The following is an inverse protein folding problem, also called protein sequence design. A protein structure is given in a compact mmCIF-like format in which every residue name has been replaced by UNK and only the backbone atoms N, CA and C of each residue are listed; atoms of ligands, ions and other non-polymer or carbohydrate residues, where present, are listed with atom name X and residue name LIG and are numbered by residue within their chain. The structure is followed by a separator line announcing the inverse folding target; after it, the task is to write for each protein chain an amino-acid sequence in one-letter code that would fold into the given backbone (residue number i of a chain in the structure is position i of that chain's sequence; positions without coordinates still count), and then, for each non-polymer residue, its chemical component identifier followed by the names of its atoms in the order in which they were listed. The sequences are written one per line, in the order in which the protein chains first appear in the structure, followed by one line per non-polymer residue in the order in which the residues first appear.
data_IF_815619586400
#
_entry.id   IF_815619586400
#
_cell.length_a   1.000
_cell.length_b   1.000
_cell.length_c   1.000
_cell.angle_alpha   90.00
_cell.angle_beta   90.00
_cell.angle_gamma   90.00
#
_symmetry.space_group_name_H-M   'P 1'
#
loop_
_entity.id
_entity.type
_entity.pdbx_description
1 polymer ?
#
# COMPACT_ATOMS: atom_id res chain seq x y z
N UNK A 1 6.60 25.85 22.35
CA UNK A 1 6.47 24.78 21.06
C UNK A 1 5.01 24.23 21.57
N UNK A 2 4.10 23.78 20.49
CA UNK A 2 3.21 23.22 20.16
C UNK A 2 3.62 21.81 20.67
N UNK A 3 2.01 21.02 21.13
CA UNK A 3 2.63 20.01 21.20
C UNK A 3 2.66 18.53 20.06
N UNK A 4 2.50 18.95 18.74
CA UNK A 4 2.63 18.48 16.88
C UNK A 4 4.25 18.36 16.96
N UNK A 5 5.09 19.80 17.38
CA UNK A 5 6.81 19.63 17.22
C UNK A 5 7.27 19.06 18.25
N UNK A 6 6.98 18.92 19.65
CA UNK A 6 7.22 18.01 20.73
C UNK A 6 7.21 16.58 20.34
N UNK A 7 6.21 16.31 19.61
CA UNK A 7 6.23 14.79 19.14
C UNK A 7 6.92 14.25 18.09
N UNK A 8 7.15 15.17 17.31
CA UNK A 8 8.04 15.06 15.71
C UNK A 8 9.17 14.93 16.61
N UNK A 9 9.69 15.97 17.44
CA UNK A 9 11.24 15.56 17.73
C UNK A 9 11.61 14.40 18.68
N UNK A 10 10.25 13.96 19.53
CA UNK A 10 10.64 12.60 19.99
C UNK A 10 10.93 11.56 19.26
N UNK A 11 10.31 11.76 18.22
CA UNK A 11 10.30 10.85 16.94
C UNK A 11 11.64 10.54 16.50
N UNK A 12 12.07 11.84 16.12
CA UNK A 12 13.52 11.91 15.58
C UNK A 12 14.49 11.43 15.88
N UNK A 13 14.48 11.61 17.41
CA UNK A 13 15.60 11.13 18.07
C UNK A 13 15.94 9.77 18.44
N UNK A 14 15.46 8.46 17.50
CA UNK A 14 15.75 7.29 18.14
C UNK A 14 16.02 6.64 16.46
N UNK A 15 16.46 7.39 15.77
CA UNK A 15 16.88 7.13 14.28
C UNK A 15 18.27 7.29 14.09
N UNK A 16 19.05 7.42 14.63
CA UNK A 16 20.63 8.18 14.39
C UNK A 16 21.80 6.78 15.27
N UNK A 17 21.62 5.67 14.55
CA UNK A 17 23.29 4.84 15.09
C UNK A 17 22.71 3.65 14.12
N UNK A 18 22.55 3.51 12.83
CA UNK A 18 23.08 2.25 11.99
C UNK A 18 24.15 2.34 10.55
N UNK A 19 25.13 2.43 10.11
CA UNK A 19 25.94 2.67 9.20
C UNK A 19 25.64 0.67 8.57
N UNK A 20 25.32 0.52 7.43
CA UNK A 20 25.35 -0.56 6.73
C UNK A 20 27.19 -0.82 6.12
N UNK A 21 27.54 -2.15 5.99
CA UNK A 21 28.13 -2.55 4.84
C UNK A 21 27.93 -3.34 3.87
N UNK A 22 28.28 -3.20 2.67
CA UNK A 22 28.20 -3.85 1.18
C UNK A 22 28.09 -5.24 1.29
N UNK A 23 27.72 -6.24 0.78
CA UNK A 23 26.80 -6.33 -0.72
C UNK A 23 26.56 -7.90 -1.21
N UNK A 24 25.74 -7.82 -2.32
CA UNK A 24 25.86 -9.13 -2.87
C UNK A 24 24.97 -9.19 -3.94
N UNK A 25 25.36 -9.56 -5.58
CA UNK A 25 24.69 -9.45 -6.55
C UNK A 25 23.77 -10.75 -7.24
N UNK A 26 22.91 -10.74 -7.54
CA UNK A 26 21.49 -11.36 -8.46
C UNK A 26 21.11 -12.32 -8.10
N UNK A 27 20.82 -12.55 -6.55
CA UNK A 27 19.87 -13.57 -7.02
C UNK A 27 18.80 -12.18 -5.71
N UNK A 28 17.05 -12.97 -6.31
CA UNK A 28 16.06 -12.07 -5.55
C UNK A 28 15.97 -12.71 -4.31
N UNK A 29 15.71 -11.70 -3.36
CA UNK A 29 15.71 -12.61 -2.07
C UNK A 29 14.63 -13.05 -1.77
N UNK A 30 14.56 -14.30 -1.50
CA UNK A 30 13.78 -15.46 -0.91
C UNK A 30 13.09 -15.15 -0.01
N UNK A 31 12.11 -14.49 -0.15
CA UNK A 31 11.18 -13.78 1.33
C UNK A 31 10.68 -15.23 1.93
N UNK A 32 11.24 -15.74 2.97
CA UNK A 32 10.94 -16.55 4.15
C UNK A 32 9.12 -16.45 5.01
N UNK A 33 9.19 -17.65 5.24
CA UNK A 33 7.76 -17.51 6.19
C UNK A 33 6.83 -17.06 5.31
N UNK A 34 5.48 -16.98 5.64
CA UNK A 34 4.32 -16.95 5.04
C UNK A 34 4.17 -16.01 3.71
N UNK A 35 5.31 -15.22 3.26
CA UNK A 35 5.15 -14.39 2.63
C UNK A 35 5.79 -15.09 1.12
N UNK A 36 6.41 -16.44 1.36
CA UNK A 36 7.18 -17.06 0.19
C UNK A 36 6.64 -17.68 -0.91
N UNK A 37 5.52 -16.54 -1.63
CA UNK A 37 4.93 -17.55 -2.66
C UNK A 37 4.63 -16.60 -3.70
N UNK A 38 5.85 -15.41 -4.02
CA UNK A 38 5.29 -14.22 -4.70
C UNK A 38 4.37 -13.15 -4.28
N UNK A 39 4.21 -12.43 -5.67
CA UNK A 39 3.41 -11.10 -5.77
C UNK A 39 2.19 -11.08 -4.42
N UNK A 40 1.85 -10.66 -3.75
CA UNK A 40 0.85 -10.55 -2.97
C UNK A 40 -0.34 -9.93 -3.65
N UNK A 41 -0.91 -11.07 -4.20
CA UNK A 41 -2.25 -10.94 -5.04
C UNK A 41 -3.00 -12.09 -5.48
N UNK A 42 -2.38 -13.69 -5.35
CA UNK A 42 -2.61 -14.48 -5.89
C UNK A 42 -3.41 -15.44 -4.39
N UNK A 43 -4.80 -15.13 -4.13
CA UNK A 43 -5.23 -16.10 -3.39
C UNK A 43 -4.54 -16.63 -1.93
N UNK A 44 -3.94 -15.68 -1.17
CA UNK A 44 -3.62 -16.17 0.02
C UNK A 44 -4.99 -15.43 1.42
N UNK A 45 -5.33 -16.99 1.95
CA UNK A 45 -6.22 -16.83 2.97
C UNK A 45 -5.12 -16.54 4.16
N UNK A 46 -4.50 -15.36 4.39
CA UNK A 46 -4.19 -15.01 5.48
C UNK A 46 -4.76 -14.16 5.75
N UNK A 47 -4.23 -13.86 7.19
CA UNK A 47 -4.93 -12.56 8.27
C UNK A 47 -4.60 -11.12 7.39
N UNK A 48 -5.68 -9.99 7.24
CA UNK A 48 -5.14 -8.71 6.76
C UNK A 48 -4.19 -8.60 7.20
N UNK A 49 -3.56 -8.51 8.98
CA UNK A 49 -1.96 -7.50 9.45
C UNK A 49 -1.25 -8.71 8.71
N UNK A 50 -1.36 -9.69 8.72
CA UNK A 50 -0.02 -10.63 7.72
C UNK A 50 -0.10 -10.46 6.42
N UNK A 51 -0.76 -9.90 5.51
CA UNK A 51 -0.80 -9.64 4.49
C UNK A 51 0.07 -8.10 4.26
N UNK A 52 -0.52 -7.31 5.16
CA UNK A 52 0.00 -6.07 5.39
C UNK A 52 1.34 -5.79 5.61
N UNK A 53 1.65 -6.60 6.58
CA UNK A 53 3.36 -7.16 6.80
C UNK A 53 4.34 -7.45 5.38
N UNK A 54 3.43 -8.38 5.06
CA UNK A 54 4.05 -9.08 3.42
C UNK A 54 4.45 -7.91 2.31
N UNK A 55 3.54 -7.40 2.42
CA UNK A 55 3.81 -6.07 1.35
C UNK A 55 4.59 -5.40 1.70
N UNK A 56 4.52 -4.88 3.41
CA UNK A 56 5.97 -3.85 3.66
C UNK A 56 7.24 -4.70 3.17
N UNK A 57 7.25 -5.95 3.60
CA UNK A 57 8.48 -6.61 3.62
C UNK A 57 9.17 -6.30 1.92
N UNK A 58 7.86 -6.98 0.97
CA UNK A 58 7.86 -7.12 -0.54
C UNK A 58 8.41 -6.01 -1.05
N UNK A 59 7.78 -4.86 -0.57
CA UNK A 59 8.32 -3.64 -1.18
C UNK A 59 9.41 -2.99 -0.66
N UNK A 60 10.04 -3.26 0.71
CA UNK A 60 11.45 -3.08 1.35
C UNK A 60 12.44 -3.69 0.40
N UNK A 61 12.08 -4.85 -0.35
CA UNK A 61 12.86 -6.13 -0.43
C UNK A 61 13.23 -5.24 -2.07
N UNK A 62 12.26 -5.06 -2.94
CA UNK A 62 11.67 -5.41 -4.24
C UNK A 62 12.42 -3.46 -4.35
N UNK A 63 12.64 -2.72 -3.48
CA UNK A 63 13.32 -1.53 -3.91
C UNK A 63 14.46 -1.45 -3.20
N UNK A 64 15.12 -2.30 -2.43
CA UNK A 64 16.30 -2.31 -1.43
C UNK A 64 16.34 -1.23 -0.15
N UNK A 65 15.25 -1.23 0.05
CA UNK A 65 15.62 -0.11 1.44
C UNK A 65 15.27 -0.74 2.47
N UNK A 66 16.16 -0.35 3.29
CA UNK A 66 15.53 -0.52 5.04
C UNK A 66 14.62 -0.20 5.63
N UNK A 67 14.43 -0.51 6.58
CA UNK A 67 13.19 0.21 7.55
C UNK A 67 13.37 1.45 8.21
N UNK A 68 12.45 3.02 7.79
CA UNK A 68 12.67 3.71 8.14
C UNK A 68 13.67 4.82 7.04
N UNK A 69 14.35 3.92 6.12
CA UNK A 69 14.87 4.97 4.86
C UNK A 69 13.72 5.70 3.55
N UNK A 70 12.49 4.88 3.92
CA UNK A 70 11.69 5.46 2.43
C UNK A 70 11.08 6.83 2.83
N UNK A 71 11.41 7.72 3.79
CA UNK A 71 11.18 8.89 4.70
C UNK A 71 12.54 9.71 3.50
N UNK A 72 13.19 9.59 3.44
CA UNK A 72 14.86 9.79 3.18
C UNK A 72 14.88 9.74 1.45
N UNK A 73 14.09 9.26 1.02
CA UNK A 73 14.27 8.82 -0.47
C UNK A 73 13.72 10.63 -0.90
N UNK A 74 14.33 11.62 -1.21
CA UNK A 74 14.67 12.71 -1.65
C UNK A 74 13.18 12.42 -3.31
N UNK A 75 12.45 13.40 -3.46
CA UNK A 75 11.58 13.25 -4.53
C UNK A 75 11.25 12.27 -5.04
N UNK A 76 10.71 11.10 -4.05
CA UNK A 76 10.07 10.20 -4.37
C UNK A 76 9.13 10.03 -3.25
N UNK A 77 8.71 11.50 -2.57
CA UNK A 77 7.64 10.90 -1.87
C UNK A 77 6.28 10.90 -1.88
N UNK A 78 5.70 10.83 -3.33
CA UNK A 78 4.82 10.73 -3.19
C UNK A 78 4.02 9.68 -3.80
N UNK A 79 5.75 8.82 -4.53
CA UNK A 79 5.09 7.72 -4.59
C UNK A 79 3.98 6.81 -4.20
N UNK A 80 3.04 5.93 -4.64
CA UNK A 80 2.21 5.25 -3.77
C UNK A 80 3.08 3.99 -2.48
N UNK A 81 3.50 3.50 -2.95
CA UNK A 81 4.57 2.63 -2.46
C UNK A 81 5.45 3.24 -1.27
N UNK A 82 6.18 4.59 -1.32
CA UNK A 82 6.71 5.39 -0.52
C UNK A 82 5.90 5.67 0.67
N UNK A 83 4.62 6.19 0.22
CA UNK A 83 3.53 6.51 1.17
C UNK A 83 2.99 5.52 1.94
N UNK A 84 2.47 4.19 1.22
CA UNK A 84 2.47 2.79 2.20
C UNK A 84 3.63 2.98 2.68
N UNK A 85 4.75 2.78 2.59
CA UNK A 85 5.80 2.06 3.93
C UNK A 85 5.48 2.58 4.99
N UNK A 86 5.58 4.58 4.57
CA UNK A 86 5.84 5.88 5.63
C UNK A 86 4.10 5.64 6.81
N UNK A 87 3.17 5.29 6.14
CA UNK A 87 1.89 4.87 6.74
C UNK A 87 2.04 3.51 7.53
N UNK A 88 2.72 2.32 6.95
CA UNK A 88 2.50 1.31 7.86
C UNK A 88 3.37 1.79 9.09
N UNK A 89 4.81 2.60 9.27
CA UNK A 89 5.72 2.85 10.29
C UNK A 89 4.44 3.93 11.13
N UNK A 90 3.99 4.49 10.82
CA UNK A 90 3.28 5.25 11.81
C UNK A 90 2.58 4.87 12.21
N UNK A 91 1.66 3.95 11.30
CA UNK A 91 0.38 2.86 12.33
C UNK A 91 1.14 2.31 12.93
N UNK A 92 2.14 1.37 12.80
CA UNK A 92 3.11 0.41 13.77
C UNK A 92 3.67 1.31 14.95
N UNK A 93 4.13 2.29 15.04
CA UNK A 93 4.10 3.16 16.01
C UNK A 93 2.81 4.14 17.48
N UNK A 94 2.10 4.13 16.41
CA UNK A 94 0.94 4.51 17.25
C UNK A 94 0.06 3.28 17.37
N UNK A 95 0.16 2.26 17.38
CA UNK A 95 -0.88 1.02 17.78
C UNK A 95 0.31 0.64 19.36
N UNK A 96 1.69 0.80 19.23
CA UNK A 96 2.74 0.90 20.31
C UNK A 96 2.49 1.62 21.60
N UNK A 97 2.10 2.95 21.23
CA UNK A 97 1.74 3.91 22.10
C UNK A 97 0.62 4.06 22.49
N UNK A 98 -0.76 3.39 21.87
CA UNK A 98 -1.96 3.23 22.15
C UNK A 98 -2.36 2.30 23.27
N UNK A 99 -1.54 1.26 22.84
CA UNK A 99 -1.54 -0.60 24.10
C UNK A 99 -0.66 0.40 25.33
N UNK A 100 0.30 1.61 25.17
CA UNK A 100 1.03 1.56 26.73
C UNK A 100 0.03 2.39 27.02
N UNK A 101 -0.81 3.46 26.68
CA UNK A 101 -1.61 4.90 27.03
C UNK A 101 -2.74 3.87 27.57
N UNK A 102 -3.35 2.86 27.33
CA UNK A 102 -4.58 2.42 27.68
C UNK A 102 -4.05 1.49 29.12
N UNK A 103 -3.03 0.67 29.04
CA UNK A 103 -2.32 -0.13 30.49
C UNK A 103 -2.30 0.96 31.15
N UNK A 104 -1.68 1.99 30.91
CA UNK A 104 -1.48 3.01 31.88
C UNK A 104 -2.45 3.73 32.85
N UNK A 105 -4.09 4.24 31.79
CA UNK A 105 -5.24 4.23 32.21
C UNK A 105 -5.65 3.23 33.10
N UNK A 106 -5.74 2.23 33.17
CA UNK A 106 -6.18 0.85 33.63
C UNK A 106 -5.42 1.06 34.95
N UNK A 107 -4.20 1.15 34.82
CA UNK A 107 -2.86 1.23 36.18
C UNK A 107 -3.75 2.21 37.28
N UNK A 108 -3.84 3.52 36.46
CA UNK A 108 -4.20 4.77 37.28
C UNK A 108 -5.93 4.41 38.12
N UNK A 109 -6.35 3.93 37.00
CA UNK A 109 -8.26 3.67 37.60
C UNK A 109 -7.65 2.99 38.57
N UNK A 110 -7.13 1.63 38.74
CA UNK A 110 -7.20 0.70 39.43
C UNK A 110 -6.58 1.10 40.84
N UNK A 111 -5.30 2.55 41.08
CA UNK A 111 -4.96 3.08 42.09
C UNK A 111 -5.92 4.05 42.68
N UNK A 112 -6.69 4.82 41.96
CA UNK A 112 -7.79 5.53 42.40
C UNK A 112 -9.14 4.84 42.79
N UNK A 113 -9.16 3.57 42.88
CA UNK A 113 -9.74 2.58 43.50
C UNK A 113 -9.59 1.94 44.98
N UNK A 114 -8.69 2.12 44.83
CA UNK A 114 -7.99 1.15 46.20
C UNK A 114 -8.17 2.35 47.11
N UNK A 115 -7.55 3.55 46.48
CA UNK A 115 -7.26 4.76 47.50
C UNK A 115 -8.63 5.28 47.82
N UNK A 116 -9.78 5.43 47.30
CA UNK A 116 -10.80 5.19 47.31
C UNK A 116 -11.51 4.56 48.40
N UNK A 117 -11.23 2.81 48.28
CA UNK A 117 -11.78 2.12 49.42
C UNK A 117 -10.85 2.31 50.77
N UNK A 118 -9.55 2.73 50.74
CA UNK A 118 -8.88 2.94 51.93
C UNK A 118 -9.14 3.89 52.48
N UNK A 119 -9.69 5.24 52.06
CA UNK A 119 -10.18 6.25 52.71
C UNK A 119 -11.84 6.44 53.24
N UNK A 120 -12.29 5.41 52.94
CA UNK A 120 -13.71 4.84 52.99
C UNK A 120 -13.41 3.77 54.43
N UNK A 121 -11.97 2.93 54.81
CA UNK A 121 -11.89 2.22 55.68
C UNK A 121 -11.35 3.17 56.62
N UNK A 122 -10.74 4.19 56.70
CA UNK A 122 -10.34 5.07 57.42
C UNK A 122 -11.55 5.85 58.12
N UNK A 123 -12.27 6.18 57.34
CA UNK A 123 -13.64 7.09 57.92
C UNK A 123 -14.08 6.32 59.52
N UNK A 124 -13.65 5.04 59.12
CA UNK A 124 -14.71 4.10 60.29
C UNK A 124 -14.10 3.88 61.26
N UNK A 125 -12.72 4.47 61.04
CA UNK A 125 -11.61 4.05 62.38
C UNK A 125 -11.02 5.22 62.61
N UNK A 126 -11.38 5.86 63.83
CA UNK A 126 -10.48 7.38 64.31
C UNK A 126 -9.23 7.74 64.44
N UNK A 127 -8.50 6.27 64.44
CA UNK A 127 -7.06 6.64 64.21
C UNK A 127 -6.33 6.84 63.31
N UNK A 128 -7.31 6.64 62.01
CA UNK A 128 -6.66 6.39 60.20
C UNK A 128 -7.48 7.29 60.09
N UNK A 129 -8.11 8.45 60.03
CA UNK A 129 -8.90 9.17 59.77
C UNK A 129 -7.98 10.32 59.39
N UNK A 130 -6.72 11.05 59.87
CA UNK A 130 -5.34 11.73 59.95
C UNK A 130 -4.94 10.77 58.09
N UNK A 131 -4.41 9.39 58.17
CA UNK A 131 -3.67 8.83 56.91
C UNK A 131 -4.67 8.61 55.85
N UNK A 132 -6.34 8.99 55.87
CA UNK A 132 -6.88 8.87 54.35
C UNK A 132 -6.29 10.57 53.35
N UNK A 133 -6.34 9.60 52.04
CA UNK A 133 -6.08 10.67 51.32
C UNK A 133 -7.49 11.85 51.21
N UNK A 134 -6.81 13.34 51.32
CA UNK A 134 -8.19 14.42 51.42
C UNK A 134 -8.28 14.35 50.10
N UNK A 135 -9.78 15.48 50.66
CA UNK A 135 -10.94 15.48 49.22
C UNK A 135 -10.17 16.01 48.09
N UNK A 136 -9.36 16.93 48.29
CA UNK A 136 -8.29 17.52 47.46
C UNK A 136 -7.60 16.76 46.61
N UNK A 137 -6.80 16.02 47.26
CA UNK A 137 -6.04 15.04 46.73
C UNK A 137 -7.12 13.62 45.36
N UNK A 138 -8.00 13.53 45.88
CA UNK A 138 -8.88 12.71 45.39
C UNK A 138 -9.43 13.77 43.96
N UNK A 139 -10.12 14.39 44.23
CA UNK A 139 -10.30 15.83 43.13
C UNK A 139 -9.14 15.83 42.28
N UNK A 140 -8.19 16.38 42.58
CA UNK A 140 -6.87 16.03 41.71
C UNK A 140 -6.86 14.63 40.64
N UNK A 141 -7.03 13.73 41.64
CA UNK A 141 -6.35 12.64 40.65
C UNK A 141 -7.67 12.33 39.83
N UNK A 142 -8.91 12.76 40.18
CA UNK A 142 -10.04 12.69 39.20
C UNK A 142 -9.55 13.51 37.74
N UNK A 143 -9.40 14.69 38.43
CA UNK A 143 -8.79 15.97 36.95
C UNK A 143 -7.30 15.16 36.42
N UNK A 144 -6.50 14.41 37.01
CA UNK A 144 -5.69 13.78 36.27
C UNK A 144 -6.26 12.86 34.88
N UNK A 145 -7.11 12.02 35.54
CA UNK A 145 -7.88 11.06 35.07
C UNK A 145 -8.61 11.27 33.59
N UNK A 146 -9.58 12.22 34.06
CA UNK A 146 -10.11 12.89 32.86
C UNK A 146 -9.75 13.20 31.45
N UNK A 147 -7.85 13.87 31.91
CA UNK A 147 -7.08 14.50 30.83
C UNK A 147 -6.48 13.38 30.35
N UNK A 148 -6.15 11.99 31.04
CA UNK A 148 -5.84 10.94 30.23
C UNK A 148 -7.20 10.46 29.39
N UNK A 149 -8.08 10.36 29.70
CA UNK A 149 -8.83 9.69 28.95
C UNK A 149 -9.40 10.93 27.75
N UNK A 150 -9.20 11.73 27.85
CA UNK A 150 -9.20 13.11 26.46
C UNK A 150 -8.04 13.25 25.49
N UNK A 151 -6.67 12.41 26.11
CA UNK A 151 -5.81 12.72 25.52
C UNK A 151 -5.85 10.89 25.07
N UNK A 152 -6.01 9.68 25.29
CA UNK A 152 -6.49 8.77 24.86
C UNK A 152 -7.49 8.59 23.63
N UNK A 153 -8.65 9.37 24.25
CA UNK A 153 -9.88 9.28 22.68
C UNK A 153 -9.21 10.22 21.51
N UNK A 154 -8.12 11.04 21.54
CA UNK A 154 -7.33 11.86 20.59
C UNK A 154 -6.79 10.99 20.08
N UNK A 155 -5.64 10.07 20.57
CA UNK A 155 -4.50 8.92 20.05
C UNK A 155 -5.55 8.14 19.23
N UNK A 156 -6.82 7.94 19.92
CA UNK A 156 -7.69 6.73 18.88
C UNK A 156 -8.23 7.35 17.52
N UNK A 157 -8.62 8.97 17.71
CA UNK A 157 -8.84 9.25 16.83
C UNK A 157 -7.86 8.81 15.54
N UNK A 158 -6.80 9.66 15.75
CA UNK A 158 -5.46 9.61 14.94
C UNK A 158 -5.08 8.41 14.41
N UNK A 159 -5.27 7.49 15.16
CA UNK A 159 -4.96 5.72 14.86
C UNK A 159 -5.95 4.99 13.89
N UNK A 160 -7.55 5.65 13.84
CA UNK A 160 -8.13 5.25 12.76
C UNK A 160 -8.38 6.27 11.62
N UNK A 161 -7.76 7.42 11.70
CA UNK A 161 -7.84 8.15 10.64
C UNK A 161 -6.48 7.51 10.14
N UNK A 162 -5.05 6.93 10.95
CA UNK A 162 -3.96 6.35 9.94
C UNK A 162 -4.18 5.26 9.49
N UNK A 163 -5.12 4.45 10.10
CA UNK A 163 -5.42 3.29 9.27
C UNK A 163 -5.87 3.13 8.38
N UNK A 164 -7.51 4.33 7.95
CA UNK A 164 -7.88 4.82 6.70
C UNK A 164 -6.58 4.93 5.91
N UNK A 165 -5.75 5.72 5.75
CA UNK A 165 -4.89 6.17 5.41
C UNK A 165 -3.98 5.14 4.27
N UNK A 166 -3.70 4.24 5.93
CA UNK A 166 -3.09 2.99 5.36
C UNK A 166 -3.77 1.96 4.18
N UNK A 167 -5.03 1.60 4.98
CA UNK A 167 -5.71 0.68 3.76
C UNK A 167 -6.01 1.63 2.37
N UNK A 168 -6.20 3.28 2.52
CA UNK A 168 -6.21 3.36 0.83
C UNK A 168 -4.88 3.60 0.37
N UNK A 169 -3.49 3.85 0.99
CA UNK A 169 -2.54 3.47 0.09
C UNK A 169 -1.95 2.50 -0.28
N UNK A 170 -2.52 1.32 0.55
CA UNK A 170 -2.37 -0.12 0.34
C UNK A 170 -3.10 -0.58 -1.42
N UNK A 171 -4.41 -0.41 -1.04
CA UNK A 171 -5.12 -0.32 -2.32
C UNK A 171 -4.70 -0.17 -3.69
N UNK A 172 -3.78 1.06 -3.33
CA UNK A 172 -3.52 2.21 -4.91
C UNK A 172 -1.61 1.11 -4.86
N UNK A 173 -1.24 1.24 -3.99
CA UNK A 173 -0.10 0.70 -4.24
C UNK A 173 -0.41 -0.94 -4.87
N UNK A 174 -0.83 -1.64 -4.73
CA UNK A 174 -1.27 -2.95 -5.02
C UNK A 174 -1.48 -2.77 -6.41
N UNK A 175 -2.92 -2.32 -6.44
CA UNK A 175 -2.89 -1.56 -8.14
C UNK A 175 -1.62 -1.55 -8.95
N UNK A 176 -0.99 -0.37 -8.17
CA UNK A 176 0.19 0.22 -9.27
C UNK A 176 1.24 -1.12 -9.26
N UNK A 177 1.54 -2.00 -8.65
CA UNK A 177 1.88 -3.32 -8.76
C UNK A 177 1.25 -4.33 -9.97
N UNK A 178 0.30 -3.94 -10.10
CA UNK A 178 -0.31 -5.41 -10.72
C UNK A 178 -0.06 -4.27 -11.73
N UNK A 179 -0.18 -2.99 -12.04
CA UNK A 179 -0.20 -2.20 -13.42
C UNK A 179 1.30 -2.47 -13.84
N UNK A 180 2.45 -2.28 -12.96
CA UNK A 180 3.84 -2.82 -13.23
C UNK A 180 3.96 -4.08 -13.81
N UNK A 181 3.60 -5.08 -13.00
CA UNK A 181 3.58 -6.43 -13.66
C UNK A 181 3.17 -6.81 -15.04
N UNK A 182 2.16 -6.30 -15.09
CA UNK A 182 1.63 -6.27 -16.49
C UNK A 182 2.44 -5.64 -18.10
N UNK A 183 2.63 -3.97 -17.37
CA UNK A 183 4.05 -3.65 -17.95
C UNK A 183 5.19 -4.37 -18.32
N UNK A 184 6.02 -4.88 -17.35
CA UNK A 184 6.76 -5.59 -17.38
C UNK A 184 6.70 -7.57 -18.10
N UNK A 185 5.65 -7.77 -18.02
CA UNK A 185 5.44 -8.97 -18.91
C UNK A 185 5.60 -8.61 -20.29
N UNK A 186 6.31 -9.94 -21.09
CA UNK A 186 7.01 -9.68 -22.33
C UNK A 186 5.65 -9.41 -23.26
N UNK A 187 5.41 -8.49 -24.56
CA UNK A 187 4.08 -8.24 -25.22
C UNK A 187 3.63 -9.67 -25.95
N UNK A 188 2.32 -9.68 -25.78
CA UNK A 188 1.77 -10.66 -26.53
C UNK A 188 2.17 -10.81 -27.74
N UNK A 189 2.19 -11.68 -28.76
CA UNK A 189 3.17 -11.72 -30.28
C UNK A 189 1.53 -11.40 -31.41
N UNK A 190 1.97 -10.21 -31.97
CA UNK A 190 0.72 -9.69 -32.81
C UNK A 190 0.98 -9.82 -33.89
N UNK A 191 2.23 -10.69 -34.26
CA UNK A 191 3.00 -10.67 -35.58
C UNK A 191 2.48 -11.37 -36.80
N UNK A 192 2.17 -11.55 -37.42
CA UNK A 192 2.00 -12.21 -39.13
C UNK A 192 0.51 -11.94 -39.51
N UNK A 193 -0.80 -12.30 -40.11
CA UNK A 193 -1.50 -12.03 -40.45
C UNK A 193 -2.78 -12.03 -39.94
N UNK A 194 -3.97 -11.20 -39.83
CA UNK A 194 -4.90 -10.91 -39.31
C UNK A 194 -6.14 -10.81 -40.29
N UNK A 195 -6.96 -11.29 -40.23
CA UNK A 195 -8.49 -10.83 -40.72
C UNK A 195 -9.61 -10.38 -40.28
N UNK A 196 -10.53 -9.59 -40.96
CA UNK A 196 -11.34 -8.51 -40.27
C UNK A 196 -12.20 -7.78 -41.70
N UNK A 197 -13.27 -7.78 -41.07
CA UNK A 197 -14.43 -7.17 -42.46
C UNK A 197 -13.83 -7.82 -43.84
N UNK A 198 -13.70 -8.95 -44.41
CA UNK A 198 -12.89 -9.63 -45.18
C UNK A 198 -11.63 -8.91 -45.98
N UNK A 199 -10.78 -8.41 -44.82
CA UNK A 199 -9.61 -7.73 -45.70
C UNK A 199 -8.92 -8.79 -44.49
N UNK A 200 -7.47 -8.46 -45.42
CA UNK A 200 -5.99 -9.21 -44.40
C UNK A 200 -5.28 -8.04 -44.55
N UNK A 201 -4.47 -8.03 -43.04
CA UNK A 201 -4.03 -6.91 -41.98
C UNK A 201 -2.73 -7.46 -41.59
N UNK A 202 -1.44 -7.47 -42.79
CA UNK A 202 -0.11 -7.79 -41.66
C UNK A 202 0.64 -7.21 -41.00
N UNK A 203 0.65 -7.72 -39.75
CA UNK A 203 1.28 -6.64 -38.78
C UNK A 203 2.82 -7.25 -38.49
N UNK A 204 3.48 -6.40 -38.09
CA UNK A 204 5.31 -6.58 -38.17
C UNK A 204 5.40 -6.01 -36.59
N UNK A 205 5.80 -6.47 -35.86
CA UNK A 205 6.30 -6.01 -34.07
C UNK A 205 7.31 -6.05 -33.69
N UNK A 206 7.55 -4.95 -33.10
CA UNK A 206 9.29 -5.16 -32.35
C UNK A 206 9.32 -4.41 -30.99
N UNK A 207 9.49 -5.50 -30.00
CA UNK A 207 8.76 -5.00 -28.39
C UNK A 207 7.21 -4.77 -28.41
N UNK A 208 7.18 -4.15 -27.73
CA UNK A 208 5.68 -2.93 -27.50
C UNK A 208 5.20 -2.09 -28.57
N UNK A 209 5.52 -2.17 -29.82
CA UNK A 209 5.31 -1.51 -30.47
C UNK A 209 5.35 -2.33 -32.03
N UNK A 210 4.11 -1.76 -33.13
CA UNK A 210 3.51 -2.64 -34.23
C UNK A 210 3.49 -1.87 -35.30
N UNK A 211 3.37 -2.23 -36.40
CA UNK A 211 3.09 -1.82 -37.98
C UNK A 211 2.15 -2.61 -38.15
N UNK A 212 1.01 -2.08 -39.03
CA UNK A 212 0.04 -2.95 -39.74
C UNK A 212 0.04 -2.36 -40.90
N UNK A 213 -0.17 -3.46 -42.04
CA UNK A 213 -0.82 -3.04 -43.46
C UNK A 213 -1.57 -3.85 -44.25
N UNK A 214 -2.25 -3.19 -44.87
CA UNK A 214 -3.78 -3.45 -45.51
C UNK A 214 -3.45 -3.13 -47.10
N UNK A 215 -2.93 -4.28 -47.97
CA UNK A 215 -2.72 -3.68 -49.45
C UNK A 215 -4.16 -3.13 -50.25
N UNK A 216 -5.18 -3.79 -49.70
CA UNK A 216 -6.58 -3.34 -50.60
C UNK A 216 -7.32 -2.14 -49.97
N UNK A 217 -6.63 -1.46 -48.92
CA UNK A 217 -7.25 -0.74 -48.30
C UNK A 217 -6.19 0.79 -48.50
N UNK A 218 -5.02 0.84 -49.05
CA UNK A 218 -3.45 1.15 -48.90
C UNK A 218 -3.51 1.99 -47.59
N UNK A 219 -3.70 0.97 -46.63
CA UNK A 219 -3.90 1.21 -45.15
C UNK A 219 -3.05 1.27 -44.47
N UNK A 220 -2.48 2.16 -43.54
CA UNK A 220 -0.59 1.67 -42.56
C UNK A 220 -1.38 2.20 -41.12
N UNK A 221 -1.47 1.17 -40.30
CA UNK A 221 -1.69 1.25 -38.81
C UNK A 221 0.04 1.03 -38.13
N UNK A 222 -0.13 1.78 -36.85
CA UNK A 222 1.01 1.76 -35.39
C UNK A 222 0.41 1.41 -34.28
N UNK A 223 0.86 0.92 -33.29
CA UNK A 223 0.23 0.94 -32.30
C UNK A 223 1.16 0.88 -31.42
N UNK A 224 0.71 0.47 -29.88
CA UNK A 224 1.85 0.09 -28.82
C UNK A 224 1.02 -0.87 -27.95
N UNK A 225 1.66 -1.90 -27.42
CA UNK A 225 0.65 -3.07 -26.64
C UNK A 225 1.27 -2.90 -25.31
N UNK A 226 0.48 -2.56 -24.43
CA UNK A 226 0.65 -2.80 -23.19
C UNK A 226 -0.41 -3.40 -22.63
N UNK A 227 0.50 -4.70 -21.81
CA UNK A 227 -0.54 -6.01 -21.53
C UNK A 227 -0.99 -6.38 -22.08
N UNK A 228 -2.62 -6.87 -22.13
CA UNK A 228 -3.96 -7.20 -22.61
C UNK A 228 -4.57 -6.02 -23.71
N UNK A 229 -3.71 -5.10 -23.79
CA UNK A 229 -4.52 -4.13 -24.42
C UNK A 229 -3.41 -3.31 -25.43
N UNK A 230 -4.13 -2.75 -26.45
CA UNK A 230 -3.79 -1.99 -27.71
C UNK A 230 -3.73 -0.88 -28.14
N UNK A 231 -3.25 -0.18 -28.16
CA UNK A 231 -3.89 1.61 -28.55
C UNK A 231 -2.78 1.88 -30.26
N UNK A 232 -3.64 2.06 -31.23
CA UNK A 232 -3.43 2.33 -32.79
C UNK A 232 -3.89 2.61 -32.99
N UNK A 233 -3.04 4.33 -34.06
CA UNK A 233 -3.38 4.65 -34.82
C UNK A 233 -3.63 4.50 -36.61
N UNK A 234 -3.89 4.55 -37.32
CA UNK A 234 -4.22 3.84 -38.38
C UNK A 234 -4.64 5.30 -39.79
N UNK A 235 -4.30 5.22 -41.27
CA UNK A 235 -4.71 5.97 -41.99
C UNK A 235 -4.39 5.29 -43.26
N UNK A 236 -5.71 5.21 -44.25
CA UNK A 236 -5.76 4.64 -45.59
C UNK A 236 -6.93 5.37 -46.08
N UNK A 237 -7.09 4.38 -47.15
CA UNK A 237 -7.93 5.18 -48.64
C UNK A 237 -9.50 6.04 -47.40
N UNK A 238 -9.82 5.40 -46.62
CA UNK A 238 -11.16 6.13 -46.19
C UNK A 238 -11.00 6.96 -44.83
N UNK A 239 -9.75 7.26 -44.93
CA UNK A 239 -9.52 8.15 -43.67
C UNK A 239 -8.23 7.67 -43.04
N UNK A 240 -8.44 8.91 -41.46
CA UNK A 240 -7.31 8.15 -40.63
C UNK A 240 -8.23 8.26 -39.18
N UNK A 241 -7.91 7.26 -38.14
CA UNK A 241 -8.36 7.09 -37.45
C UNK A 241 -7.43 6.78 -36.00
N UNK A 242 -8.08 6.66 -34.91
CA UNK A 242 -7.60 6.15 -33.47
C UNK A 242 -8.45 5.22 -33.09
N UNK A 243 -7.97 4.17 -32.02
CA UNK A 243 -8.27 3.08 -31.22
C UNK A 243 -8.07 2.12 -30.52
N UNK A 244 -8.86 1.63 -29.30
CA UNK A 244 -8.19 0.57 -28.74
C UNK A 244 -8.90 -0.65 -29.06
N UNK A 245 -8.22 -1.55 -28.39
CA UNK A 245 -8.38 -3.04 -28.59
C UNK A 245 -8.32 -3.57 -27.18
N UNK A 246 -8.97 -4.84 -26.82
CA UNK A 246 -8.42 -5.63 -26.11
C UNK A 246 -7.72 -6.98 -26.29
N UNK A 247 -6.53 -7.74 -26.15
CA UNK A 247 -6.32 -9.10 -27.08
C UNK A 247 -6.55 -10.28 -26.16
N UNK A 248 -7.55 -11.21 -27.04
CA UNK A 248 -7.96 -12.44 -26.87
C UNK A 248 -6.78 -12.74 -26.97
N UNK A 249 -6.57 -13.86 -26.23
CA UNK A 249 -5.46 -15.26 -26.07
C UNK A 249 -6.00 -16.78 -25.49
N UNK A 250 -5.16 -17.75 -26.06
CA UNK A 250 -5.35 -18.93 -25.96
C UNK A 250 -4.93 -19.53 -24.85
N UNK A 251 -5.33 -20.47 -24.46
CA UNK A 251 -4.97 -21.74 -23.30
C UNK A 251 -3.36 -21.75 -23.03
N UNK A 252 -2.78 -21.18 -24.20
CA UNK A 252 -1.31 -21.15 -24.18
C UNK A 252 -0.63 -19.94 -24.39
N UNK A 253 -1.27 -18.85 -24.50
CA UNK A 253 -1.16 -17.48 -24.39
C UNK A 253 -0.54 -17.01 -25.52
N UNK A 254 -1.20 -17.64 -26.47
CA UNK A 254 -1.28 -17.41 -27.86
C UNK A 254 -2.42 -15.44 -28.67
N UNK A 255 -1.61 -14.77 -28.47
CA UNK A 255 -3.17 -13.81 -29.22
C UNK A 255 -3.60 -14.31 -30.24
N UNK A 256 -4.99 -14.85 -30.46
CA UNK A 256 -5.79 -15.08 -31.49
C UNK A 256 -6.80 -13.95 -32.04
N UNK A 257 -7.26 -12.97 -31.07
CA UNK A 257 -8.04 -12.27 -31.54
C UNK A 257 -8.11 -10.57 -30.92
N UNK A 258 -7.85 -9.81 -31.90
CA UNK A 258 -8.33 -8.51 -31.12
C UNK A 258 -9.55 -7.67 -31.28
N UNK A 259 -10.23 -7.11 -30.12
CA UNK A 259 -11.81 -6.88 -29.91
C UNK A 259 -11.54 -5.27 -29.98
N UNK A 260 -11.74 -4.45 -31.13
CA UNK A 260 -12.02 -3.01 -30.80
C UNK A 260 -12.70 -2.52 -30.31
N UNK A 261 -12.63 -1.44 -29.75
CA UNK A 261 -13.55 -0.64 -29.28
C UNK A 261 -14.62 -0.06 -30.08
N UNK A 262 -14.58 0.37 -31.58
CA UNK A 262 -15.33 0.39 -32.36
C UNK A 262 -16.54 -0.82 -33.18
N UNK A 263 -16.20 -2.30 -31.96
CA UNK A 263 -16.74 -3.40 -32.84
C UNK A 263 -15.95 -3.82 -33.87
N UNK A 264 -15.11 -3.94 -34.12
CA UNK A 264 -14.13 -4.42 -35.38
C UNK A 264 -13.23 -5.22 -34.75
N UNK A 265 -13.57 -6.63 -34.94
CA UNK A 265 -12.69 -7.74 -34.50
C UNK A 265 -11.67 -8.49 -35.55
N UNK A 266 -10.69 -8.63 -35.28
CA UNK A 266 -9.38 -8.80 -36.18
C UNK A 266 -9.21 -10.27 -35.49
N UNK A 267 -9.05 -11.18 -36.34
CA UNK A 267 -9.03 -12.91 -35.74
C UNK A 267 -7.61 -13.22 -36.74
N UNK A 268 -6.93 -13.94 -35.94
CA UNK A 268 -5.44 -14.63 -36.54
C UNK A 268 -6.04 -15.68 -37.43
N UNK A 269 -4.85 -15.19 -38.62
CA UNK A 269 -4.74 -16.52 -39.79
C UNK A 269 -4.02 -17.67 -39.58
#
# INVERSE_FOLDING_TARGET
MNSRTLLLLAALAVSAAITPAASNPLGGPGLSGPCAGGVPGAGFDVNPVDQRKCVYDWVLSAFRIGPGQARTLAGKQNEPWVRYVIAYENHSLLNGVGSELTAAEEAMRRSYQAAQASAAAAQSTPKLRDLAPSTGELQQMREILDKLAARLAVVRSELEAQESILLATFDAAKTAAADADEAARPPYDLAGDWGAMGFIYSFTQKGNTFEWKNKDLDEVGKGTITGLKVKASWKGKWGAAEGTADIVVNGNGRAVRLDWNNGIKFVRK
#
